data_IF_685259833427
#
_entry.id   IF_685259833427
#
_cell.length_a   1.000
_cell.length_b   1.000
_cell.length_c   1.000
_cell.angle_alpha   90.00
_cell.angle_beta   90.00
_cell.angle_gamma   90.00
#
_symmetry.space_group_name_H-M   'P 1'
#
loop_
_entity.id
_entity.type
_entity.pdbx_description
1 polymer ?
#
# COMPACT_ATOMS: atom_id res chain seq x y z
N UNK A 1 11.64 20.26 -1.79
CA UNK A 1 11.95 19.01 -0.98
C UNK A 1 10.58 18.86 -0.31
N UNK A 2 10.23 19.06 0.43
CA UNK A 2 8.78 18.87 1.47
C UNK A 2 6.92 19.20 0.38
N UNK A 3 7.23 19.79 -0.52
CA UNK A 3 6.14 19.96 -1.86
C UNK A 3 6.67 18.40 -2.47
N UNK A 4 7.35 17.54 -2.20
CA UNK A 4 7.79 16.56 -3.35
C UNK A 4 6.70 15.35 -2.13
N UNK A 5 7.47 14.81 -1.13
CA UNK A 5 6.69 14.24 -0.55
C UNK A 5 4.91 14.21 -0.06
N UNK A 6 4.63 15.74 -0.33
CA UNK A 6 3.40 15.68 -0.30
C UNK A 6 2.69 15.04 -1.97
N UNK A 7 3.48 15.35 -2.54
CA UNK A 7 2.71 14.01 -3.72
C UNK A 7 3.09 12.85 -3.83
N UNK A 8 3.78 12.35 -3.23
CA UNK A 8 4.26 10.97 -2.73
C UNK A 8 2.49 10.23 -2.30
N UNK A 9 2.81 11.11 -0.42
CA UNK A 9 1.90 10.63 0.32
C UNK A 9 0.34 10.82 -0.61
N UNK A 10 -0.05 11.96 -0.81
CA UNK A 10 -1.01 11.79 -2.14
C UNK A 10 -1.27 11.03 -3.22
N UNK A 11 -0.30 10.85 -3.49
CA UNK A 11 0.12 9.38 -4.37
C UNK A 11 -0.71 8.40 -3.52
N UNK A 12 -0.19 7.94 -2.61
CA UNK A 12 0.00 6.82 -1.39
C UNK A 12 -1.82 6.23 -1.47
N UNK A 13 -2.28 7.77 -1.10
CA UNK A 13 -3.44 7.88 -0.28
C UNK A 13 -4.63 7.16 -0.95
N UNK A 14 -4.29 7.93 -2.93
CA UNK A 14 -4.94 7.56 -3.58
C UNK A 14 -5.28 6.17 -3.83
N UNK A 15 -4.16 5.49 -4.37
CA UNK A 15 -3.95 4.16 -4.68
C UNK A 15 -4.52 3.01 -3.69
N UNK A 16 -4.11 3.23 -2.32
CA UNK A 16 -4.60 2.67 -1.17
C UNK A 16 -6.15 2.81 -0.56
N UNK A 17 -6.46 3.85 -1.06
CA UNK A 17 -8.06 4.44 -0.97
C UNK A 17 -8.47 2.95 -2.14
N UNK A 18 -8.76 3.43 -3.51
CA UNK A 18 -8.89 2.67 -4.38
C UNK A 18 -8.55 0.88 -4.06
N UNK A 19 -7.50 0.29 -3.71
CA UNK A 19 -7.40 -0.70 -2.89
C UNK A 19 -8.69 -1.14 -2.03
N UNK A 20 -8.64 -0.10 -1.23
CA UNK A 20 -9.62 -0.41 0.18
C UNK A 20 -10.99 -0.59 -0.38
N UNK A 21 -11.13 0.36 -1.40
CA UNK A 21 -12.88 -0.17 -2.33
C UNK A 21 -12.53 -0.91 -3.14
N UNK A 22 -11.86 -1.56 -3.77
CA UNK A 22 -11.94 -2.86 -4.52
C UNK A 22 -12.12 -4.01 -3.74
N UNK A 23 -11.27 -4.22 -2.58
CA UNK A 23 -11.32 -5.45 -1.62
C UNK A 23 -12.84 -5.39 -0.69
N UNK A 24 -13.84 -3.79 -0.49
CA UNK A 24 -14.85 -3.75 0.29
C UNK A 24 -15.78 -4.10 -0.78
N UNK A 25 -15.93 -3.81 -1.98
CA UNK A 25 -16.81 -3.66 -2.82
C UNK A 25 -17.21 -5.41 -3.81
N UNK A 26 -15.93 -5.98 -3.70
CA UNK A 26 -15.61 -7.01 -4.24
C UNK A 26 -15.04 -8.20 -3.31
N UNK A 27 -16.36 -9.07 -2.69
CA UNK A 27 -16.26 -9.60 -1.68
C UNK A 27 -15.83 -11.34 -2.06
N UNK A 28 -15.47 -11.88 -3.52
CA UNK A 28 -15.37 -12.82 -3.86
C UNK A 28 -14.35 -12.56 -4.83
N UNK A 29 -13.02 -11.25 -5.25
CA UNK A 29 -11.87 -10.98 -5.81
C UNK A 29 -11.21 -12.26 -5.69
N UNK A 30 -10.74 -12.44 -4.96
CA UNK A 30 -9.68 -13.46 -4.49
C UNK A 30 -10.44 -15.50 -5.19
N UNK A 31 -11.44 -15.29 -4.55
CA UNK A 31 -11.93 -16.41 -5.41
C UNK A 31 -12.15 -16.66 -6.79
N UNK A 32 -12.53 -15.49 -7.87
CA UNK A 32 -12.92 -15.43 -8.77
C UNK A 32 -11.37 -15.18 -10.05
N UNK A 33 -10.31 -14.52 -9.19
CA UNK A 33 -9.23 -14.72 -9.61
C UNK A 33 -8.12 -15.35 -8.60
N UNK A 34 -8.01 -16.46 -8.78
CA UNK A 34 -7.30 -17.38 -7.97
C UNK A 34 -5.67 -17.36 -8.86
N UNK A 35 -5.47 -16.79 -9.76
CA UNK A 35 -4.06 -16.84 -10.57
C UNK A 35 -3.06 -15.55 -9.84
N UNK A 36 -4.10 -14.39 -9.94
CA UNK A 36 -3.49 -13.31 -8.71
C UNK A 36 -3.65 -13.73 -7.61
N UNK A 37 -4.42 -13.87 -6.88
CA UNK A 37 -4.84 -13.73 -5.32
C UNK A 37 -4.45 -14.95 -4.46
N UNK A 38 -4.47 -15.96 -4.95
CA UNK A 38 -4.21 -17.43 -4.44
C UNK A 38 -3.33 -17.44 -3.29
N UNK A 39 -2.17 -16.75 -3.31
CA UNK A 39 -1.47 -16.10 -2.12
C UNK A 39 -1.79 -15.23 -0.84
N UNK A 40 -2.42 -14.50 -1.12
CA UNK A 40 -3.30 -13.40 -0.60
C UNK A 40 -4.59 -14.35 0.47
N UNK A 41 -5.36 -14.91 -0.17
CA UNK A 41 -6.59 -15.94 0.08
C UNK A 41 -5.80 -16.68 1.29
N UNK A 42 -4.72 -17.61 1.18
CA UNK A 42 -4.26 -17.93 2.22
C UNK A 42 -3.48 -17.35 3.54
N UNK A 43 -2.96 -16.23 3.34
CA UNK A 43 -3.47 -15.54 4.79
C UNK A 43 -4.74 -14.46 5.39
N UNK A 44 -5.62 -14.24 4.47
CA UNK A 44 -6.90 -13.85 4.89
C UNK A 44 -7.55 -13.71 4.06
N UNK A 45 -9.49 -13.23 3.96
CA UNK A 45 -9.84 -13.24 3.18
C UNK A 45 -9.99 -11.78 2.72
N UNK A 46 -11.11 -11.15 1.49
CA UNK A 46 -10.86 -9.82 0.97
C UNK A 46 -11.33 -8.60 2.09
N UNK A 47 -11.89 -8.96 3.50
CA UNK A 47 -12.74 -8.10 4.23
C UNK A 47 -11.57 -8.08 5.26
N UNK A 48 -10.59 -8.87 5.60
CA UNK A 48 -9.30 -8.74 6.41
C UNK A 48 -8.63 -8.01 5.49
N UNK A 49 -8.36 -7.98 4.29
CA UNK A 49 -7.37 -7.30 3.53
C UNK A 49 -8.06 -5.80 3.54
N UNK A 50 -8.93 -6.01 3.36
CA UNK A 50 -9.51 -4.35 3.23
C UNK A 50 -9.56 -3.87 4.68
N UNK A 51 -9.39 -4.49 5.69
CA UNK A 51 -9.21 -3.69 7.35
C UNK A 51 -7.75 -3.33 6.93
N UNK A 52 -6.86 -4.07 6.63
CA UNK A 52 -5.45 -3.65 6.49
C UNK A 52 -5.56 -2.44 5.95
N UNK A 53 -5.87 -2.37 4.38
CA UNK A 53 -5.38 -1.09 3.45
C UNK A 53 -5.82 0.10 3.85
N UNK A 54 -7.78 -0.09 4.96
CA UNK A 54 -8.40 0.95 5.39
C UNK A 54 -7.90 1.79 6.61
N UNK A 55 -6.64 0.74 7.31
CA UNK A 55 -5.95 1.24 8.29
C UNK A 55 -4.83 1.95 8.15
N UNK A 56 -3.87 1.24 6.81
CA UNK A 56 -2.73 2.26 6.01
C UNK A 56 -3.55 3.30 5.66
N UNK A 57 -4.65 3.30 5.18
CA UNK A 57 -5.50 4.77 4.77
C UNK A 57 -5.21 5.48 5.64
N UNK A 58 -5.92 5.54 6.86
CA UNK A 58 -5.83 6.34 7.74
C UNK A 58 -4.46 6.69 8.51
N UNK A 59 -3.77 5.98 8.31
CA UNK A 59 -2.22 6.48 8.86
C UNK A 59 -1.47 7.30 8.06
N UNK A 60 -2.22 6.93 6.38
CA UNK A 60 -1.22 8.45 5.88
C UNK A 60 -2.20 9.43 5.78
N UNK A 61 -3.55 9.64 6.04
CA UNK A 61 -4.43 10.71 6.36
C UNK A 61 -3.28 11.02 7.80
N UNK A 62 -3.78 10.54 8.86
CA UNK A 62 -3.21 11.22 9.80
C UNK A 62 -1.78 11.51 9.68
N UNK A 63 -0.65 10.95 9.06
CA UNK A 63 0.38 11.84 8.75
C UNK A 63 0.29 12.81 8.36
N UNK A 64 -0.46 13.10 6.81
CA UNK A 64 -0.64 14.58 6.51
C UNK A 64 -0.99 15.30 7.61
N UNK A 65 -2.16 14.89 8.01
CA UNK A 65 -2.82 16.11 9.07
C UNK A 65 -1.71 16.73 9.99
N UNK A 66 -1.33 15.51 10.90
CA UNK A 66 -0.77 16.13 12.07
C UNK A 66 0.82 16.71 11.86
N UNK A 67 1.32 16.30 10.57
CA UNK A 67 3.02 16.89 10.17
C UNK A 67 3.75 16.51 11.60
N UNK A 68 3.90 15.47 11.94
CA UNK A 68 4.62 14.87 12.49
C UNK A 68 5.63 14.45 12.17
N UNK A 69 7.13 14.59 11.83
CA UNK A 69 7.75 13.26 10.88
C UNK A 69 7.66 12.16 11.52
N UNK A 70 8.07 11.87 12.68
CA UNK A 70 7.29 10.50 13.16
C UNK A 70 6.71 9.72 12.74
N UNK A 71 5.24 10.26 12.55
CA UNK A 71 3.99 9.70 12.05
C UNK A 71 4.35 9.52 10.75
N UNK A 72 4.76 10.25 10.02
CA UNK A 72 4.65 10.56 8.19
C UNK A 72 5.60 9.21 8.17
N UNK A 73 6.58 9.13 8.85
CA UNK A 73 7.72 8.38 8.46
C UNK A 73 6.79 6.35 8.86
N UNK A 74 6.38 6.59 9.99
CA UNK A 74 5.41 5.13 10.40
C UNK A 74 4.47 4.97 8.97
N UNK A 75 3.78 5.63 8.63
CA UNK A 75 2.91 5.82 7.89
C UNK A 75 3.55 5.62 6.26
N UNK A 76 4.64 6.37 6.01
CA UNK A 76 5.34 5.66 4.38
C UNK A 76 6.34 4.12 5.21
N UNK A 77 6.37 4.01 6.05
CA UNK A 77 6.99 2.53 5.94
C UNK A 77 6.17 1.44 6.18
N UNK A 78 4.80 1.81 6.67
CA UNK A 78 3.36 0.82 6.96
C UNK A 78 3.30 0.78 4.81
N UNK A 79 2.91 1.61 4.75
CA UNK A 79 2.52 1.53 3.07
C UNK A 79 3.85 0.79 2.09
N UNK A 80 5.04 1.39 2.51
CA UNK A 80 6.28 0.00 1.64
C UNK A 80 6.21 -1.26 2.01
N UNK A 81 5.67 -1.94 3.02
CA UNK A 81 5.49 -2.79 3.60
C UNK A 81 4.33 -3.71 2.89
N UNK A 82 3.28 -2.73 3.23
CA UNK A 82 2.31 -3.53 2.74
C UNK A 82 2.44 -3.55 0.42
N UNK A 83 2.75 -2.71 -0.08
CA UNK A 83 2.89 -2.71 -1.10
C UNK A 83 3.97 -3.56 -1.73
N UNK A 84 5.44 -3.50 -0.60
CA UNK A 84 5.75 -5.14 -0.89
C UNK A 84 5.30 -6.44 -0.90
N UNK A 85 4.62 -6.05 -0.06
CA UNK A 85 3.93 -7.87 0.27
C UNK A 85 2.98 -7.72 -0.83
N UNK A 86 2.04 -6.49 -1.48
CA UNK A 86 1.40 -6.94 -2.66
C UNK A 86 2.15 -7.31 -3.82
N UNK A 87 3.29 -6.63 -4.13
CA UNK A 87 4.31 -7.45 -4.96
C UNK A 87 4.87 -8.64 -4.70
N UNK A 88 5.26 -9.14 -3.84
CA UNK A 88 5.61 -10.59 -3.22
C UNK A 88 4.32 -11.86 -3.47
N UNK A 89 3.30 -11.29 -3.14
CA UNK A 89 2.10 -11.80 -3.12
C UNK A 89 1.66 -12.20 -4.88
N UNK A 90 2.13 -11.20 -5.45
CA UNK A 90 1.64 -11.22 -7.15
C UNK A 90 3.40 -12.15 -7.64
N UNK A 91 4.08 -12.22 -7.15
CA UNK A 91 5.38 -13.05 -7.24
C UNK A 91 5.03 -14.34 -7.05
N UNK A 92 4.81 -14.50 -5.73
CA UNK A 92 3.88 -15.90 -5.29
C UNK A 92 3.31 -16.77 -5.99
N UNK A 93 1.96 -15.91 -6.96
CA UNK A 93 1.13 -16.31 -7.56
C UNK A 93 1.84 -16.62 -8.70
N UNK A 94 1.04 -17.54 -9.84
CA UNK A 94 1.61 -18.53 -10.76
C UNK A 94 2.17 -17.73 -12.06
N UNK A 95 1.88 -16.55 -11.71
CA UNK A 95 2.41 -15.06 -13.00
C UNK A 95 3.61 -14.21 -12.79
N UNK A 96 5.05 -14.98 -11.98
CA UNK A 96 5.82 -13.96 -11.27
C UNK A 96 6.64 -12.75 -11.87
N UNK A 97 6.03 -12.55 -13.45
CA UNK A 97 6.86 -11.40 -14.26
C UNK A 97 5.51 -10.48 -14.34
N UNK A 98 3.67 -10.44 -14.20
CA UNK A 98 3.25 -10.04 -14.91
C UNK A 98 3.36 -8.23 -14.05
N UNK A 99 2.85 -6.94 -15.11
CA UNK A 99 2.69 -6.07 -14.79
C UNK A 99 2.33 -5.74 -13.04
N UNK A 100 1.74 -6.48 -12.73
CA UNK A 100 1.31 -5.95 -11.34
C UNK A 100 2.15 -6.15 -10.29
N UNK A 101 3.40 -7.17 -10.38
CA UNK A 101 4.48 -7.13 -9.63
C UNK A 101 4.91 -5.83 -9.64
N UNK A 102 5.61 -5.40 -11.34
CA UNK A 102 6.33 -4.04 -11.53
C UNK A 102 5.71 -2.93 -10.80
N UNK A 103 4.43 -3.23 -10.84
CA UNK A 103 3.85 -1.83 -10.03
C UNK A 103 3.77 -1.55 -8.82
N UNK A 104 3.39 -2.74 -8.53
CA UNK A 104 3.21 -2.58 -6.23
C UNK A 104 4.55 -2.55 -5.74
N UNK A 105 5.74 -2.84 -6.75
CA UNK A 105 7.37 -2.80 -6.50
C UNK A 105 7.72 -1.47 -6.43
N UNK A 106 7.44 -1.00 -7.44
CA UNK A 106 7.61 0.72 -8.07
C UNK A 106 6.82 1.47 -6.81
N UNK A 107 5.52 1.22 -6.31
CA UNK A 107 4.84 2.18 -5.39
C UNK A 107 5.97 1.82 -4.21
N UNK A 108 6.10 0.91 -3.49
CA UNK A 108 6.55 0.01 -2.29
C UNK A 108 8.10 1.02 -2.45
N UNK A 109 8.70 1.30 -3.12
CA UNK A 109 10.21 1.91 -3.72
C UNK A 109 9.79 3.40 -3.53
N UNK A 110 8.64 3.72 -4.34
CA UNK A 110 8.08 5.37 -3.85
C UNK A 110 7.70 5.65 -2.65
N UNK A 111 7.34 4.62 -1.75
CA UNK A 111 6.90 5.19 -0.30
C UNK A 111 8.00 5.03 0.82
N UNK A 112 9.18 4.19 0.24
CA UNK A 112 10.34 3.91 0.91
C UNK A 112 11.20 5.25 0.85
N UNK A 113 11.43 6.07 -0.32
CA UNK A 113 11.71 6.90 -0.98
C UNK A 113 11.32 8.34 -0.08
N UNK A 114 9.93 8.01 -0.33
CA UNK A 114 9.05 9.15 0.28
C UNK A 114 9.50 9.41 2.22
N UNK A 115 9.76 8.18 2.76
CA UNK A 115 10.19 7.95 3.75
C UNK A 115 11.39 9.36 4.21
N UNK A 116 12.73 8.54 3.35
CA UNK A 116 13.83 9.72 3.41
C UNK A 116 13.80 10.76 3.55
N UNK A 117 13.02 11.39 2.55
CA UNK A 117 12.45 12.58 2.42
C UNK A 117 12.10 13.48 3.20
N UNK A 118 11.14 12.60 4.56
CA UNK A 118 10.67 13.10 5.84
C UNK A 118 11.76 13.82 6.31
N UNK A 119 12.15 14.86 6.63
CA UNK A 119 13.18 15.37 7.88
C UNK A 119 12.20 15.79 9.10
N UNK A 120 12.80 15.37 9.83
CA UNK A 120 12.99 15.59 11.72
C UNK A 120 12.92 17.08 11.33
N UNK A 121 11.60 17.74 12.04
CA UNK A 121 11.39 19.02 12.70
C UNK A 121 12.29 19.13 13.65
N UNK A 122 13.78 19.24 13.70
CA UNK A 122 14.30 20.06 14.76
C UNK A 122 13.84 21.51 15.09
#
# INVERSE_FOLDING_TARGET
MEKRNLFIEMFLILITAWWSMVLVVNDKLFYNRPEFFYTFQEIGNEAEWASIFILSLISLILGLLWKKAWIRKIALLSSTFLYAMMAAGFILAKQPLNTGVGVYFAIALLALWGTRDVKDNE
#
